data_IF_692709631578
#
_entry.id   IF_692709631578
#
_cell.length_a   1.000
_cell.length_b   1.000
_cell.length_c   1.000
_cell.angle_alpha   90.00
_cell.angle_beta   90.00
_cell.angle_gamma   90.00
#
_symmetry.space_group_name_H-M   'P 1'
#
loop_
_entity.id
_entity.type
_entity.pdbx_description
1 polymer ?
#
# COMPACT_ATOMS: atom_id res chain seq x y z
N UNK A 1 11.91 16.70 -3.90
CA UNK A 1 12.27 15.91 -2.99
C UNK A 1 10.83 15.35 -2.30
N UNK A 2 10.90 13.92 -2.11
CA UNK A 2 9.73 13.12 -1.48
C UNK A 2 10.35 12.91 -0.07
N UNK A 3 10.22 13.98 0.64
CA UNK A 3 10.05 13.66 2.31
C UNK A 3 9.35 12.45 2.54
N UNK A 4 8.26 11.85 2.15
CA UNK A 4 7.67 10.65 2.35
C UNK A 4 8.87 9.66 2.50
N UNK A 5 8.91 9.32 0.98
CA UNK A 5 9.62 8.58 0.93
C UNK A 5 11.23 8.15 1.82
N UNK A 6 11.76 9.20 2.28
CA UNK A 6 12.65 9.36 3.19
C UNK A 6 12.51 9.02 4.36
N UNK A 7 11.06 9.33 5.02
CA UNK A 7 10.28 8.85 6.66
C UNK A 7 10.10 7.66 6.19
N UNK A 8 9.79 6.93 4.86
CA UNK A 8 9.34 5.39 4.81
C UNK A 8 10.18 4.58 4.72
N UNK A 9 11.60 5.35 4.92
CA UNK A 9 12.71 4.88 4.51
C UNK A 9 14.03 4.51 6.18
N UNK A 10 13.49 6.03 6.93
CA UNK A 10 14.17 5.89 8.01
C UNK A 10 12.89 5.35 8.96
N UNK A 11 11.54 4.87 8.82
CA UNK A 11 10.70 3.84 9.70
C UNK A 11 11.40 2.20 9.24
N UNK A 12 11.78 2.00 8.49
CA UNK A 12 11.97 0.90 7.80
C UNK A 12 13.33 0.14 9.04
N UNK A 13 14.25 1.46 8.88
CA UNK A 13 15.74 0.64 9.58
C UNK A 13 15.15 0.45 10.68
N UNK A 14 14.57 1.27 11.42
CA UNK A 14 14.40 0.58 13.36
C UNK A 14 13.14 -0.69 13.85
N UNK A 15 12.76 -1.38 12.73
CA UNK A 15 11.97 -2.37 13.06
C UNK A 15 12.37 -3.58 12.54
N UNK A 16 13.12 -4.09 12.72
CA UNK A 16 13.61 -5.71 12.56
C UNK A 16 12.92 -6.55 14.20
N UNK A 17 12.05 -6.45 14.62
CA UNK A 17 11.35 -7.35 15.35
C UNK A 17 9.94 -7.84 14.84
N UNK A 18 10.22 -9.27 14.77
CA UNK A 18 9.30 -9.84 14.42
C UNK A 18 7.50 -9.87 15.33
N UNK A 19 7.08 -8.73 16.20
CA UNK A 19 5.91 -8.76 16.75
C UNK A 19 4.76 -8.83 15.57
N UNK A 20 4.14 -10.41 15.74
CA UNK A 20 3.24 -10.77 14.98
C UNK A 20 2.42 -9.27 14.02
N UNK A 21 2.65 -9.18 13.01
CA UNK A 21 2.14 -8.79 12.09
C UNK A 21 0.71 -8.66 11.54
N UNK A 22 -0.41 -8.30 11.82
CA UNK A 22 -1.79 -8.40 11.99
C UNK A 22 -2.02 -7.46 10.79
N UNK A 23 -3.59 -8.22 9.98
CA UNK A 23 -4.07 -7.42 8.96
C UNK A 23 -4.30 -5.92 9.43
N UNK A 24 -4.17 -4.69 8.93
CA UNK A 24 -4.92 -3.37 9.34
C UNK A 24 -6.31 -3.40 9.15
N UNK A 25 -7.29 -3.22 10.31
CA UNK A 25 -8.35 -3.07 9.97
C UNK A 25 -9.59 -2.24 9.30
N UNK A 26 -8.34 -1.12 8.49
CA UNK A 26 -8.69 -0.33 7.25
C UNK A 26 -8.82 -1.36 5.80
N UNK A 27 -8.46 -2.61 5.87
CA UNK A 27 -8.28 -3.70 4.95
C UNK A 27 -9.33 -4.74 4.93
N UNK A 28 -9.94 -4.93 4.00
CA UNK A 28 -9.75 -4.35 2.44
C UNK A 28 -10.58 -2.88 2.46
N UNK A 29 -10.36 -2.21 1.51
CA UNK A 29 -10.98 -0.84 1.26
C UNK A 29 -11.95 -1.72 -0.09
N UNK A 30 -13.11 -1.32 0.73
CA UNK A 30 -14.23 -1.42 -0.40
C UNK A 30 -15.24 -0.54 -1.04
N UNK A 31 -14.66 0.82 -0.77
CA UNK A 31 -15.98 2.14 -0.77
C UNK A 31 -14.69 2.99 -1.29
N UNK A 32 -14.95 4.03 -2.34
CA UNK A 32 -14.60 5.06 -2.16
C UNK A 32 -14.11 5.72 -0.95
N UNK A 33 -15.50 6.00 -0.21
CA UNK A 33 -15.41 6.50 0.91
C UNK A 33 -13.86 6.21 2.01
N UNK A 34 -14.01 4.88 2.06
CA UNK A 34 -12.94 4.23 2.60
C UNK A 34 -11.70 4.27 1.85
N UNK A 35 -11.50 4.16 0.71
CA UNK A 35 -10.40 5.09 0.31
C UNK A 35 -9.89 6.72 0.46
N UNK A 36 -10.86 7.57 0.54
CA UNK A 36 -10.56 8.39 1.07
C UNK A 36 -10.12 8.54 2.38
N UNK A 37 -10.62 8.07 3.08
CA UNK A 37 -10.57 7.46 4.74
C UNK A 37 -8.65 7.23 4.99
N UNK A 38 -8.35 6.24 4.34
CA UNK A 38 -7.04 5.68 4.13
C UNK A 38 -5.97 6.93 3.39
N UNK A 39 -6.61 7.17 2.64
CA UNK A 39 -5.50 8.76 1.79
C UNK A 39 -5.62 9.83 2.78
N UNK A 40 -6.43 10.06 3.65
CA UNK A 40 -6.63 10.95 4.95
C UNK A 40 -6.00 10.20 6.05
N UNK A 41 -5.59 8.65 6.12
CA UNK A 41 -5.10 8.59 7.43
C UNK A 41 -3.66 8.81 8.24
N UNK A 42 -3.67 8.28 9.53
CA UNK A 42 -2.24 9.16 10.32
C UNK A 42 -1.11 7.96 9.54
N UNK A 43 0.20 8.45 9.54
CA UNK A 43 1.53 8.06 8.77
C UNK A 43 1.40 5.83 9.80
N UNK A 44 1.32 5.74 11.17
CA UNK A 44 1.06 4.89 11.71
C UNK A 44 0.28 4.09 11.13
N UNK A 45 -1.09 4.41 10.52
CA UNK A 45 -1.86 3.48 9.40
C UNK A 45 -1.17 3.50 8.39
N UNK A 46 -1.02 4.16 7.92
CA UNK A 46 0.15 3.98 6.83
C UNK A 46 1.08 2.64 6.42
N UNK A 47 1.89 3.16 7.93
CA UNK A 47 3.36 2.27 7.82
C UNK A 47 2.62 0.93 8.33
N UNK A 48 1.62 0.63 9.11
CA UNK A 48 1.42 -1.02 9.33
C UNK A 48 0.37 -1.39 8.20
N UNK A 49 0.28 -0.62 7.74
CA UNK A 49 -0.05 -0.87 5.83
C UNK A 49 0.96 -1.48 5.20
N UNK A 50 1.74 -0.40 5.22
CA UNK A 50 3.21 -0.88 4.08
C UNK A 50 4.25 -2.44 4.88
N UNK A 51 4.03 -2.24 6.43
CA UNK A 51 4.14 -3.26 7.09
C UNK A 51 3.50 -4.84 6.91
N UNK A 52 1.89 -4.67 6.58
CA UNK A 52 1.44 -5.96 6.55
C UNK A 52 1.47 -6.31 5.05
N UNK A 53 1.89 -5.31 3.99
CA UNK A 53 2.24 -5.49 2.62
C UNK A 53 3.47 -6.55 2.38
N UNK A 54 4.56 -6.56 3.38
CA UNK A 54 5.53 -6.82 3.18
C UNK A 54 5.40 -8.40 4.01
N UNK A 55 4.84 -8.53 5.08
CA UNK A 55 4.39 -9.65 5.62
C UNK A 55 4.15 -11.01 4.66
N UNK A 56 2.69 -10.33 3.64
CA UNK A 56 2.33 -11.21 2.52
C UNK A 56 3.44 -11.14 1.94
N UNK A 57 4.52 -10.35 1.34
CA UNK A 57 5.55 -10.54 0.06
C UNK A 57 5.23 -10.93 -1.26
N UNK A 58 5.73 -12.14 -1.69
CA UNK A 58 5.73 -12.37 -3.16
C UNK A 58 7.44 -13.06 -3.21
N UNK A 59 7.23 -13.76 -4.22
CA UNK A 59 8.85 -14.23 -4.53
C UNK A 59 9.31 -12.86 -6.12
N UNK A 60 8.56 -12.57 -6.64
CA UNK A 60 9.05 -11.50 -7.59
C UNK A 60 8.15 -9.88 -7.47
N UNK A 61 8.28 -9.19 -7.85
CA UNK A 61 7.79 -8.08 -7.84
C UNK A 61 6.55 -7.73 -8.68
N UNK A 62 5.96 -8.52 -9.69
CA UNK A 62 4.71 -9.20 -9.79
C UNK A 62 3.93 -9.24 -9.25
N UNK A 63 4.16 -10.59 -8.48
CA UNK A 63 3.56 -11.18 -7.58
C UNK A 63 3.02 -10.55 -6.82
N UNK A 64 4.47 -9.78 -5.90
CA UNK A 64 3.75 -8.96 -4.55
C UNK A 64 2.74 -7.96 -4.76
N UNK A 65 2.97 -7.04 -5.83
CA UNK A 65 1.89 -6.00 -6.50
C UNK A 65 0.67 -6.54 -6.18
N UNK A 66 0.31 -8.33 -7.56
CA UNK A 66 -0.57 -8.74 -6.72
C UNK A 66 -1.27 -8.99 -5.76
N UNK A 67 -0.20 -9.76 -4.86
CA UNK A 67 -0.79 -10.16 -3.74
C UNK A 67 -0.99 -9.15 -2.95
N UNK A 68 -0.96 -7.06 -3.29
CA UNK A 68 -0.85 -6.14 -2.53
C UNK A 68 -2.43 -6.31 -2.78
N UNK A 69 -2.95 -5.86 -4.01
CA UNK A 69 -4.16 -5.50 -4.67
C UNK A 69 -5.28 -7.15 -4.20
N UNK A 70 -5.09 -7.78 -4.18
CA UNK A 70 -5.87 -8.97 -3.83
C UNK A 70 -6.05 -8.31 -2.13
N UNK A 71 -5.19 -8.52 -1.32
CA UNK A 71 -5.42 -8.50 0.05
C UNK A 71 -6.28 -7.07 0.34
N UNK A 72 -5.64 -5.74 -0.25
CA UNK A 72 -6.08 -5.29 0.00
C UNK A 72 -7.20 -3.95 -0.46
N UNK A 73 -7.72 -4.40 -2.00
CA UNK A 73 -8.46 -3.82 -2.21
C UNK A 73 -10.18 -4.96 -2.59
N UNK A 74 -11.10 -4.21 -2.18
CA UNK A 74 -12.47 -5.64 -2.64
C UNK A 74 -12.58 -5.26 -4.24
N UNK A 75 -13.06 -6.23 -5.31
CA UNK A 75 -13.20 -6.15 -6.12
C UNK A 75 -14.25 -4.91 -6.68
N UNK A 76 -15.26 -4.28 -5.81
CA UNK A 76 -16.35 -3.63 -5.81
C UNK A 76 -15.81 -2.47 -6.17
N UNK A 77 -14.51 -1.58 -5.73
CA UNK A 77 -13.83 -0.73 -5.77
C UNK A 77 -13.36 -0.21 -7.31
N UNK A 78 -13.07 -1.57 -7.64
CA UNK A 78 -11.69 -1.41 -9.00
C UNK A 78 -13.01 -0.90 -10.10
N UNK A 79 -14.03 -1.12 -10.35
CA UNK A 79 -14.30 0.17 -11.58
C UNK A 79 -14.42 1.67 -11.26
N UNK A 80 -14.31 1.76 -9.85
CA UNK A 80 -14.06 3.30 -9.61
C UNK A 80 -13.09 4.01 -10.03
N UNK A 81 -11.68 3.17 -10.54
CA UNK A 81 -10.44 4.03 -10.61
C UNK A 81 -10.18 3.25 -12.02
N UNK A 82 -9.30 4.07 -12.56
CA UNK A 82 -8.01 4.06 -14.09
C UNK A 82 -6.67 4.56 -13.73
N UNK A 83 -5.75 3.84 -13.57
CA UNK A 83 -4.42 4.10 -13.58
C UNK A 83 -3.85 6.15 -13.79
N UNK A 84 -5.21 6.37 -14.76
CA UNK A 84 -4.58 8.12 -14.76
C UNK A 84 -5.91 8.87 -14.38
N UNK A 85 -7.03 8.75 -14.39
CA UNK A 85 -8.47 8.83 -14.17
C UNK A 85 -9.12 9.49 -15.51
N UNK A 86 -9.10 8.98 -16.59
CA UNK A 86 -9.51 9.23 -17.92
C UNK A 86 -10.63 9.32 -18.55
N UNK A 87 -11.52 8.29 -17.88
CA UNK A 87 -12.91 8.44 -17.81
C UNK A 87 -13.61 9.07 -17.00
N UNK A 88 -14.85 9.20 -17.52
CA UNK A 88 -15.98 9.78 -16.24
C UNK A 88 -16.00 8.86 -15.27
N UNK A 89 -16.27 9.93 -14.01
CA UNK A 89 -16.42 9.10 -13.26
C UNK A 89 -15.25 8.36 -12.27
N UNK A 90 -14.18 8.15 -12.59
CA UNK A 90 -13.25 7.14 -12.56
C UNK A 90 -11.92 8.39 -11.71
N UNK A 91 -11.54 8.00 -10.90
CA UNK A 91 -10.30 8.64 -9.88
C UNK A 91 -8.81 8.22 -10.24
N UNK A 92 -7.75 8.67 -10.69
CA UNK A 92 -6.54 7.85 -10.65
C UNK A 92 -6.21 7.71 -9.82
N UNK A 93 -5.36 6.21 -10.08
CA UNK A 93 -4.99 5.37 -9.13
C UNK A 93 -3.15 5.60 -8.96
N UNK A 94 -2.59 5.93 -10.03
CA UNK A 94 -1.50 5.94 -9.52
C UNK A 94 -0.40 6.71 -8.89
N UNK A 95 -1.22 7.98 -8.35
CA UNK A 95 -0.39 9.00 -7.28
C UNK A 95 -1.49 8.33 -5.91
N UNK A 96 -2.62 7.33 -5.58
CA UNK A 96 -3.28 7.37 -4.76
C UNK A 96 -1.70 6.45 -3.81
N UNK A 97 -2.18 7.23 -2.25
CA UNK A 97 -1.24 6.87 -0.83
C UNK A 97 -1.32 5.71 -0.88
N UNK A 98 -2.17 4.27 -1.64
CA UNK A 98 -2.67 2.77 -1.93
C UNK A 98 -1.42 2.60 -2.22
N UNK A 99 -1.39 3.07 -4.03
CA UNK A 99 0.34 3.20 -4.36
C UNK A 99 1.39 3.31 -3.88
N UNK A 100 1.11 4.40 -3.47
CA UNK A 100 2.59 4.61 -2.46
C UNK A 100 2.92 4.16 -1.49
N UNK A 101 1.99 3.30 -0.88
CA UNK A 101 1.81 1.66 0.17
C UNK A 101 3.01 0.77 -0.69
N UNK A 102 2.42 0.75 -1.72
CA UNK A 102 2.80 -0.92 -2.57
C UNK A 102 4.62 -0.47 -2.71
N UNK A 103 4.81 1.03 -3.39
CA UNK A 103 5.72 1.31 -3.90
C UNK A 103 6.94 0.91 -2.74
N UNK A 104 6.28 1.24 -1.54
CA UNK A 104 7.35 1.13 -0.09
C UNK A 104 7.50 -0.24 0.25
N UNK A 105 6.66 -1.34 0.11
CA UNK A 105 6.57 -2.47 0.08
C UNK A 105 8.09 -3.25 -0.80
N UNK A 106 7.43 -2.90 -1.90
CA UNK A 106 8.32 -3.35 -3.09
C UNK A 106 9.75 -2.90 -3.08
N UNK A 107 10.15 -1.74 -2.65
CA UNK A 107 11.43 -0.66 -2.65
C UNK A 107 12.32 -1.64 -1.29
N UNK A 108 11.53 -2.37 -0.21
CA UNK A 108 12.07 -2.81 0.82
C UNK A 108 12.49 -4.29 0.43
N UNK A 109 11.81 -4.57 -0.56
CA UNK A 109 12.26 -6.39 -1.34
C UNK A 109 13.49 -5.91 -2.24
N UNK A 110 13.96 -5.04 -2.95
CA UNK A 110 14.58 -4.75 -3.55
C UNK A 110 15.96 -4.32 -3.13
N UNK A 111 15.55 -3.63 -2.28
CA UNK A 111 16.86 -3.33 -1.40
C UNK A 111 17.53 -4.02 -0.03
N UNK A 112 16.86 -5.25 0.60
CA UNK A 112 16.70 -6.04 1.28
C UNK A 112 17.18 -7.64 0.80
N UNK A 113 17.10 -7.73 -0.41
CA UNK A 113 17.17 -8.95 -1.31
C UNK A 113 17.07 -10.36 -0.19
N UNK A 114 15.89 -10.59 0.00
CA UNK A 114 15.77 -12.37 0.02
C UNK A 114 16.08 -13.03 -1.37
#
# INVERSE_FOLDING_TARGET
>A
MNTLLEEIVRHQRNRDRPNQVRKPRILPISSIREMDAFEGATDDIFFDTVNYFRYIGGFNLKEAVNLCFKEALSDSLTPSYTWWGREEGQRPLYNARFIVAIYGTVLSISLYGR
#
